data_IF_299846981554
#
_entry.id   IF_299846981554
#
_cell.length_a   1.000
_cell.length_b   1.000
_cell.length_c   1.000
_cell.angle_alpha   90.00
_cell.angle_beta   90.00
_cell.angle_gamma   90.00
#
_symmetry.space_group_name_H-M   'P 1'
#
loop_
_entity.id
_entity.type
_entity.pdbx_description
1 polymer ?
#
# COMPACT_ATOMS: atom_id res chain seq x y z
N UNK A 1 -2.33 26.34 25.12
CA UNK A 1 -1.45 26.15 25.06
C UNK A 1 -1.44 26.83 23.54
N UNK A 2 -1.01 28.23 23.03
CA UNK A 2 -1.53 28.89 22.04
C UNK A 2 -1.49 27.64 20.43
N UNK A 3 -1.76 27.35 19.69
CA UNK A 3 -1.56 26.50 18.43
C UNK A 3 -0.12 27.01 17.97
N UNK A 4 0.24 28.50 17.50
CA UNK A 4 1.10 29.03 17.55
C UNK A 4 2.88 28.22 18.00
N UNK A 5 2.89 27.49 19.06
CA UNK A 5 3.92 26.76 20.02
C UNK A 5 3.98 25.38 19.27
N UNK A 6 2.44 24.55 18.63
CA UNK A 6 2.35 23.47 18.63
C UNK A 6 3.20 23.24 16.64
N UNK A 7 3.06 24.59 16.24
CA UNK A 7 3.06 24.35 14.79
C UNK A 7 4.97 24.62 14.90
N UNK A 8 5.36 25.62 15.84
CA UNK A 8 6.73 26.04 15.76
C UNK A 8 7.38 24.30 16.70
N UNK A 9 6.88 23.90 17.25
CA UNK A 9 7.33 22.24 17.52
C UNK A 9 7.25 21.60 17.00
N UNK A 10 6.24 21.26 15.78
CA UNK A 10 6.14 20.17 14.34
C UNK A 10 7.29 20.71 13.60
N UNK A 11 7.36 21.87 13.19
CA UNK A 11 8.43 22.40 12.43
C UNK A 11 10.00 22.29 12.90
N UNK A 12 10.23 22.73 13.84
CA UNK A 12 11.37 22.35 14.91
C UNK A 12 11.78 21.18 14.72
N UNK A 13 10.95 19.92 14.97
CA UNK A 13 11.39 18.49 15.37
C UNK A 13 11.50 18.06 13.52
N UNK A 14 10.96 18.26 12.54
CA UNK A 14 11.47 18.03 11.06
C UNK A 14 12.61 18.37 10.81
N UNK A 15 13.10 20.07 11.16
CA UNK A 15 14.31 20.62 10.91
C UNK A 15 15.71 20.19 11.65
N UNK A 16 14.87 19.84 12.94
CA UNK A 16 16.41 19.27 13.93
C UNK A 16 16.80 17.72 13.82
N UNK A 17 15.99 17.54 13.05
CA UNK A 17 16.07 15.74 12.77
C UNK A 17 17.13 15.56 11.53
N UNK A 18 16.72 16.45 10.39
CA UNK A 18 17.52 16.76 9.26
C UNK A 18 19.21 17.35 9.81
N UNK A 19 19.31 17.85 10.64
CA UNK A 19 20.49 18.71 10.65
C UNK A 19 21.80 17.77 11.68
N UNK A 20 21.47 17.21 12.27
CA UNK A 20 22.60 16.03 12.92
C UNK A 20 22.63 14.78 12.02
N UNK A 21 22.37 14.42 11.22
CA UNK A 21 22.79 13.22 10.14
C UNK A 21 23.62 13.51 10.12
N UNK A 22 25.11 14.14 9.77
CA UNK A 22 26.61 14.58 9.97
C UNK A 22 26.95 12.90 9.67
N UNK A 23 27.20 12.16 8.43
CA UNK A 23 27.95 10.90 7.39
C UNK A 23 29.12 10.71 8.68
N UNK A 24 28.81 10.03 9.91
CA UNK A 24 30.26 9.72 10.18
C UNK A 24 30.20 8.45 8.71
N UNK A 25 31.12 8.16 7.94
CA UNK A 25 31.36 6.84 6.73
C UNK A 25 31.08 5.56 7.71
N UNK A 26 30.10 5.03 7.96
CA UNK A 26 30.02 3.45 8.47
C UNK A 26 31.56 2.89 8.06
N UNK A 27 32.28 2.09 8.75
CA UNK A 27 33.48 1.69 8.29
C UNK A 27 32.62 0.21 7.42
N UNK A 28 33.25 0.79 6.55
CA UNK A 28 32.89 -0.05 5.38
C UNK A 28 33.20 -2.23 5.86
N UNK A 29 32.12 -2.78 5.02
CA UNK A 29 32.47 -4.15 5.64
C UNK A 29 33.24 -4.61 4.79
N UNK A 30 33.89 -4.13 3.59
CA UNK A 30 35.62 -4.41 3.10
C UNK A 30 36.58 -3.72 3.65
N UNK A 31 36.59 -2.87 5.08
CA UNK A 31 37.73 -3.02 5.80
C UNK A 31 37.84 -3.92 6.75
N UNK A 32 36.75 -4.57 7.27
CA UNK A 32 36.54 -5.85 8.12
C UNK A 32 36.81 -7.04 7.16
N UNK A 33 36.33 -6.97 6.15
CA UNK A 33 37.26 -8.24 5.47
C UNK A 33 38.85 -8.07 4.47
N UNK A 34 38.76 -6.60 4.38
CA UNK A 34 40.78 -6.63 4.41
C UNK A 34 41.48 -6.84 5.59
N UNK A 35 40.89 -6.80 7.13
CA UNK A 35 41.49 -7.35 8.11
C UNK A 35 41.67 -8.67 8.12
N UNK A 36 40.31 -9.36 7.71
CA UNK A 36 40.59 -10.94 7.07
C UNK A 36 41.68 -11.17 6.24
N UNK A 37 42.07 -10.44 5.45
CA UNK A 37 42.80 -11.05 4.85
C UNK A 37 44.71 -10.78 4.69
N UNK A 38 44.59 -11.26 6.36
CA UNK A 38 46.10 -11.44 6.93
C UNK A 38 46.09 -12.68 6.86
N UNK A 39 44.94 -13.39 7.24
CA UNK A 39 45.09 -15.24 8.36
C UNK A 39 44.87 -16.05 6.64
N UNK A 40 45.75 -17.07 6.99
CA UNK A 40 45.68 -18.45 6.75
C UNK A 40 44.47 -18.09 5.76
N UNK A 41 44.09 -19.15 4.04
CA UNK A 41 43.33 -19.84 3.64
C UNK A 41 42.28 -20.06 4.26
N UNK A 42 40.86 -19.78 4.23
CA UNK A 42 39.71 -19.82 5.17
C UNK A 42 39.53 -21.34 4.93
N UNK A 43 39.56 -22.43 6.37
CA UNK A 43 39.46 -23.74 5.34
C UNK A 43 37.67 -23.86 4.36
N UNK A 44 38.02 -25.32 4.55
CA UNK A 44 36.48 -25.72 3.69
C UNK A 44 35.38 -25.33 4.49
N UNK A 45 35.65 -25.92 5.37
CA UNK A 45 34.29 -25.90 6.64
C UNK A 45 34.61 -24.44 6.90
N UNK A 46 35.36 -23.60 7.36
CA UNK A 46 34.74 -21.96 7.31
C UNK A 46 34.03 -21.22 6.87
N UNK A 47 34.30 -21.83 4.86
CA UNK A 47 34.09 -21.21 4.16
C UNK A 47 32.65 -21.92 3.77
N UNK A 48 32.26 -22.85 4.08
CA UNK A 48 31.08 -23.23 4.22
C UNK A 48 30.07 -22.93 5.56
N UNK A 49 30.45 -22.57 6.42
CA UNK A 49 29.74 -21.89 7.07
C UNK A 49 29.40 -20.48 6.53
N UNK A 50 30.79 -19.54 6.44
CA UNK A 50 29.81 -18.55 6.18
C UNK A 50 29.05 -18.12 4.90
N UNK A 51 29.36 -19.59 3.29
CA UNK A 51 28.07 -19.65 2.64
C UNK A 51 26.69 -19.67 3.11
N UNK A 52 26.49 -20.38 4.24
CA UNK A 52 25.53 -20.95 4.90
C UNK A 52 25.37 -19.72 5.94
N UNK A 53 26.02 -18.18 6.10
CA UNK A 53 25.17 -17.57 7.08
C UNK A 53 23.99 -16.82 6.86
N UNK A 54 23.29 -16.22 7.57
CA UNK A 54 22.08 -15.26 6.54
C UNK A 54 22.78 -14.43 6.18
N UNK A 55 21.99 -13.27 4.63
CA UNK A 55 22.96 -12.66 4.55
C UNK A 55 21.71 -11.15 5.24
N UNK A 56 22.70 -10.23 5.86
CA UNK A 56 21.46 -9.44 6.58
C UNK A 56 21.81 -7.62 5.71
N UNK A 57 21.05 -7.24 4.62
CA UNK A 57 20.85 -6.08 3.83
C UNK A 57 19.66 -5.16 4.52
N UNK A 58 20.32 -4.32 4.62
CA UNK A 58 19.22 -3.24 5.13
C UNK A 58 17.98 -3.10 4.43
N UNK A 59 17.18 -2.60 4.31
CA UNK A 59 15.85 -2.65 2.88
C UNK A 59 15.98 -3.97 2.62
N UNK A 60 16.32 -4.47 2.38
CA UNK A 60 15.86 -5.89 1.98
C UNK A 60 16.18 -7.07 2.80
N UNK A 61 16.39 -7.18 4.30
CA UNK A 61 15.34 -8.21 5.11
C UNK A 61 17.02 -8.59 5.57
N UNK A 62 16.55 -10.22 6.23
CA UNK A 62 17.35 -11.10 6.47
C UNK A 62 17.13 -12.09 5.63
N UNK A 63 18.30 -12.53 4.59
CA UNK A 63 17.63 -13.79 3.91
C UNK A 63 18.54 -15.13 4.07
N UNK A 64 18.45 -15.96 3.77
CA UNK A 64 18.53 -17.00 4.07
C UNK A 64 18.83 -18.31 2.58
N UNK A 65 19.70 -18.87 2.18
CA UNK A 65 20.16 -19.85 1.06
C UNK A 65 20.76 -20.32 0.87
N UNK A 66 20.60 -21.74 1.15
CA UNK A 66 21.77 -22.81 1.31
C UNK A 66 22.25 -23.24 -0.23
N UNK A 67 23.55 -23.45 0.01
CA UNK A 67 24.12 -24.03 -1.20
C UNK A 67 23.97 -24.65 -2.21
N UNK A 68 22.78 -26.00 -2.01
CA UNK A 68 21.78 -26.62 -2.38
C UNK A 68 20.52 -26.31 -3.42
N UNK A 69 20.69 -24.93 -2.79
CA UNK A 69 19.12 -23.77 -3.38
C UNK A 69 17.98 -24.46 -3.64
N UNK A 70 17.89 -25.29 -2.59
CA UNK A 70 16.98 -26.05 -2.59
C UNK A 70 15.71 -24.89 -1.81
N UNK A 71 15.81 -24.34 -0.73
CA UNK A 71 14.96 -23.32 -0.30
C UNK A 71 15.52 -21.56 -0.23
N UNK A 72 14.81 -21.30 -0.02
CA UNK A 72 15.16 -19.29 -0.10
C UNK A 72 14.39 -18.95 1.25
N UNK A 73 14.71 -18.12 2.45
CA UNK A 73 13.28 -17.77 2.91
C UNK A 73 14.35 -15.93 3.20
N UNK A 74 13.59 -14.94 3.07
CA UNK A 74 13.77 -13.84 3.43
C UNK A 74 12.52 -13.01 4.23
N UNK A 75 13.25 -13.03 5.54
CA UNK A 75 12.68 -11.94 6.43
C UNK A 75 12.62 -10.74 6.34
N UNK A 76 11.83 -10.06 7.00
CA UNK A 76 11.28 -8.72 6.73
C UNK A 76 10.59 -7.62 7.46
N UNK A 77 10.67 -6.96 8.37
CA UNK A 77 10.01 -6.29 9.50
C UNK A 77 10.13 -4.88 9.15
N UNK A 78 8.62 -4.98 9.68
CA UNK A 78 8.83 -2.69 9.45
C UNK A 78 7.50 -2.56 10.27
N UNK A 79 8.20 -1.05 10.80
CA UNK A 79 6.84 -0.37 12.11
C UNK A 79 6.86 1.04 11.42
N UNK A 80 5.90 1.68 12.03
CA UNK A 80 5.31 2.89 11.18
C UNK A 80 4.37 3.40 12.52
N UNK A 81 5.19 4.53 13.04
CA UNK A 81 4.49 5.34 14.30
C UNK A 81 4.56 6.45 13.84
N UNK A 82 3.11 7.11 14.11
CA UNK A 82 2.52 8.34 13.73
C UNK A 82 1.82 9.02 14.81
N UNK A 83 1.85 10.49 14.76
CA UNK A 83 1.39 11.00 15.44
C UNK A 83 0.36 11.90 14.45
N UNK A 84 -1.09 12.60 14.69
CA UNK A 84 -1.58 13.92 14.25
C UNK A 84 -2.50 14.64 15.11
N UNK A 85 -2.56 15.48 14.57
CA UNK A 85 -3.86 16.78 15.25
C UNK A 85 -4.66 17.12 14.13
N UNK A 86 -5.77 17.00 14.46
CA UNK A 86 -6.89 17.73 13.63
C UNK A 86 -7.50 18.90 14.46
N UNK A 87 -7.35 19.88 13.46
CA UNK A 87 -8.22 21.55 13.49
C UNK A 87 -9.43 21.39 12.84
N UNK A 88 -10.85 22.16 13.48
CA UNK A 88 -11.58 22.59 12.68
C UNK A 88 -11.20 23.81 11.70
N UNK A 89 -12.30 24.15 10.91
CA UNK A 89 -11.97 24.77 9.95
C UNK A 89 -11.39 26.50 10.50
N UNK A 90 -11.99 26.72 12.06
CA UNK A 90 -11.63 27.88 12.45
C UNK A 90 -10.02 27.76 13.12
N UNK A 91 -9.19 27.15 12.93
CA UNK A 91 -7.86 26.51 13.82
C UNK A 91 -8.60 26.11 15.08
N UNK A 92 -9.62 26.14 15.45
CA UNK A 92 -9.73 25.40 16.87
C UNK A 92 -9.26 23.99 16.86
N UNK A 93 -9.00 23.37 17.94
CA UNK A 93 -8.38 22.08 18.61
C UNK A 93 -9.96 21.48 18.05
N UNK A 94 -9.87 20.22 17.65
CA UNK A 94 -10.88 19.28 17.55
C UNK A 94 -10.00 17.56 18.31
N UNK A 95 -9.09 17.02 17.51
CA UNK A 95 -8.45 15.78 18.35
C UNK A 95 -6.93 15.74 18.47
N UNK A 96 -6.28 14.87 18.57
CA UNK A 96 -5.16 14.76 18.75
C UNK A 96 -5.00 13.13 18.91
N UNK A 97 -4.04 12.21 18.01
CA UNK A 97 -3.91 10.85 17.94
C UNK A 97 -2.20 10.45 17.84
N UNK A 98 -1.64 9.53 18.80
CA UNK A 98 -0.71 8.67 18.66
C UNK A 98 -0.64 7.51 18.45
N UNK A 99 0.08 7.16 17.55
CA UNK A 99 -0.13 4.89 17.32
C UNK A 99 1.36 4.53 16.64
N UNK A 100 0.68 3.55 17.19
CA UNK A 100 1.90 2.40 16.19
C UNK A 100 1.06 2.10 15.32
N UNK A 101 0.86 2.32 13.41
CA UNK A 101 0.05 2.66 12.44
C UNK A 101 -0.17 1.27 12.37
N UNK A 102 1.76 0.73 12.12
CA UNK A 102 1.87 -0.62 11.32
C UNK A 102 2.92 -1.42 12.48
N UNK A 103 2.80 -2.54 12.17
CA UNK A 103 4.06 -3.59 12.71
C UNK A 103 3.99 -4.58 11.98
N UNK A 104 4.76 -4.98 11.40
CA UNK A 104 4.88 -5.98 10.28
C UNK A 104 5.77 -7.16 10.24
N UNK A 105 5.53 -8.27 10.36
CA UNK A 105 6.79 -9.13 9.55
C UNK A 105 6.20 -10.11 8.63
N UNK A 106 7.07 -10.07 7.82
CA UNK A 106 7.21 -10.61 6.38
C UNK A 106 8.25 -11.60 5.98
N UNK A 107 7.64 -12.79 5.64
CA UNK A 107 8.50 -14.42 4.95
C UNK A 107 7.94 -14.45 3.11
N UNK A 108 9.41 -14.42 2.60
CA UNK A 108 9.29 -14.99 1.31
C UNK A 108 10.33 -15.45 0.89
N UNK A 109 9.78 -16.38 -0.27
CA UNK A 109 11.26 -17.28 -0.76
C UNK A 109 10.43 -18.38 -1.74
N UNK A 110 11.35 -19.21 -1.69
CA UNK A 110 10.86 -20.73 -2.12
C UNK A 110 11.20 -21.94 -1.82
N UNK A 111 10.32 -22.88 -2.10
CA UNK A 111 10.68 -24.11 -1.47
C UNK A 111 10.71 -25.31 -2.81
N UNK A 112 12.13 -25.92 -2.53
CA UNK A 112 12.22 -27.22 -3.82
C UNK A 112 12.59 -26.56 -5.04
N UNK A 113 12.02 -25.55 -5.36
CA UNK A 113 12.60 -24.87 -6.79
C UNK A 113 12.25 -23.66 -6.57
N UNK A 114 13.10 -22.71 -7.03
CA UNK A 114 12.75 -21.02 -7.65
C UNK A 114 11.34 -21.01 -8.35
N UNK A 115 10.68 -22.10 -8.88
CA UNK A 115 9.62 -22.04 -9.51
C UNK A 115 8.13 -22.03 -8.55
N UNK A 116 8.13 -22.39 -7.31
CA UNK A 116 7.92 -22.80 -6.43
C UNK A 116 7.87 -21.48 -5.14
N UNK A 117 7.28 -20.66 -5.36
CA UNK A 117 7.82 -19.46 -4.60
C UNK A 117 6.11 -19.57 -3.26
N UNK A 118 6.47 -19.06 -2.08
CA UNK A 118 5.53 -17.99 -1.35
C UNK A 118 5.78 -17.15 -0.30
N UNK A 119 4.54 -16.47 -0.42
CA UNK A 119 4.71 -15.40 0.73
C UNK A 119 3.85 -15.08 1.81
N UNK A 120 4.68 -15.26 3.48
CA UNK A 120 3.80 -14.79 4.51
C UNK A 120 3.47 -13.60 5.02
N UNK A 121 2.42 -12.82 5.54
CA UNK A 121 2.77 -11.74 5.91
C UNK A 121 1.96 -11.43 7.18
N UNK A 122 2.40 -11.12 8.15
CA UNK A 122 1.95 -10.86 9.53
C UNK A 122 1.80 -9.32 10.07
N UNK A 123 0.50 -9.27 10.49
CA UNK A 123 0.02 -7.57 11.00
C UNK A 123 0.03 -7.31 12.34
N UNK A 124 0.91 -6.67 13.49
CA UNK A 124 -0.07 -7.17 14.68
C UNK A 124 -0.61 -5.84 15.33
N UNK A 125 -0.91 -4.77 14.46
CA UNK A 125 -1.86 -3.77 15.00
C UNK A 125 -3.43 -3.56 14.98
N UNK A 126 -4.29 -2.85 15.54
CA UNK A 126 -5.39 -3.00 15.65
C UNK A 126 -5.43 -2.18 13.96
N UNK A 127 -4.88 -1.49 13.39
CA UNK A 127 -5.13 -1.11 12.00
C UNK A 127 -5.01 -2.13 10.90
N UNK A 128 -4.34 -2.56 11.25
CA UNK A 128 -3.78 -3.97 10.47
C UNK A 128 -4.58 -5.16 10.47
N UNK A 129 -5.10 -5.25 12.11
CA UNK A 129 -6.47 -6.63 12.23
C UNK A 129 -7.69 -6.25 12.41
N UNK A 130 -7.91 -5.36 11.38
CA UNK A 130 -9.70 -4.80 11.94
C UNK A 130 -10.38 -6.18 11.39
N UNK A 131 -11.78 -6.47 12.41
CA UNK A 131 -13.14 -6.88 12.14
C UNK A 131 -12.87 -8.36 11.96
N UNK A 132 -12.70 -9.26 12.63
CA UNK A 132 -13.59 -10.92 12.93
C UNK A 132 -14.94 -10.22 14.06
N UNK A 133 -15.55 -11.07 13.42
CA UNK A 133 -17.22 -10.81 13.89
C UNK A 133 -17.38 -11.46 15.54
N UNK A 134 -15.92 -12.13 15.49
CA UNK A 134 -15.92 -13.10 17.12
C UNK A 134 -14.94 -12.60 17.76
N UNK A 135 -14.33 -11.18 17.86
CA UNK A 135 -13.39 -10.75 18.82
C UNK A 135 -11.63 -11.58 18.35
N UNK A 136 -11.50 -12.81 17.58
CA UNK A 136 -10.56 -13.01 17.30
C UNK A 136 -9.43 -12.40 16.86
N UNK A 137 -8.24 -12.51 16.84
CA UNK A 137 -7.24 -11.45 16.13
C UNK A 137 -6.65 -11.80 15.17
N UNK A 138 -6.95 -11.32 13.75
CA UNK A 138 -6.65 -11.92 12.87
C UNK A 138 -5.12 -10.72 12.40
N UNK A 139 -3.87 -11.75 12.70
CA UNK A 139 -2.71 -11.15 12.19
C UNK A 139 -2.54 -11.56 10.84
N UNK A 140 -2.71 -12.54 10.08
CA UNK A 140 -2.52 -13.12 8.81
C UNK A 140 -3.17 -11.59 7.78
N UNK A 141 -2.53 -11.53 6.88
CA UNK A 141 -2.63 -10.38 5.97
C UNK A 141 -2.34 -11.18 5.07
N UNK A 142 -1.25 -12.26 3.99
CA UNK A 142 -1.06 -12.75 2.66
C UNK A 142 -0.25 -14.37 3.72
N UNK A 143 -1.02 -15.13 3.10
CA UNK A 143 -0.60 -16.37 2.70
C UNK A 143 -0.89 -16.93 1.70
N UNK A 144 0.22 -17.07 1.04
CA UNK A 144 0.48 -17.38 -0.63
C UNK A 144 1.11 -18.43 -1.27
N UNK A 145 1.06 -19.57 -1.59
CA UNK A 145 1.94 -19.75 -2.66
C UNK A 145 1.61 -19.65 -3.90
N UNK A 146 2.76 -19.82 -5.33
CA UNK A 146 2.95 -19.38 -6.44
C UNK A 146 3.89 -20.25 -6.98
N UNK A 147 3.49 -20.58 -8.44
CA UNK A 147 3.75 -21.35 -9.31
C UNK A 147 4.13 -20.97 -10.41
N UNK A 148 5.01 -20.85 -10.88
CA UNK A 148 6.09 -19.87 -11.85
C UNK A 148 6.26 -20.57 -12.99
N UNK A 149 6.10 -21.41 -13.51
CA UNK A 149 6.22 -22.46 -15.03
C UNK A 149 7.15 -21.95 -15.70
N UNK A 150 6.94 -20.30 -16.02
CA UNK A 150 8.02 -19.47 -16.85
C UNK A 150 7.84 -18.25 -16.20
N UNK A 151 9.24 -17.72 -16.70
CA UNK A 151 9.16 -16.27 -16.22
C UNK A 151 8.13 -15.23 -16.43
N UNK A 152 7.53 -15.65 -17.17
CA UNK A 152 6.26 -14.69 -18.12
C UNK A 152 5.14 -14.79 -17.26
N UNK A 153 4.62 -16.07 -16.83
CA UNK A 153 3.62 -16.47 -16.27
C UNK A 153 3.24 -16.99 -14.81
N UNK A 154 2.37 -16.48 -13.93
CA UNK A 154 2.33 -16.97 -12.47
C UNK A 154 0.74 -17.78 -12.20
N UNK A 155 0.50 -18.85 -11.38
CA UNK A 155 -0.54 -18.63 -10.71
C UNK A 155 -0.18 -18.89 -9.31
N UNK A 156 -1.34 -18.33 -8.57
CA UNK A 156 -1.09 -18.20 -7.13
C UNK A 156 -2.40 -19.01 -6.55
N UNK A 157 -2.03 -19.74 -5.80
CA UNK A 157 -3.55 -19.71 -4.45
C UNK A 157 -3.17 -19.83 -3.11
N UNK A 158 -4.39 -18.91 -2.09
CA UNK A 158 -4.00 -18.56 -1.30
C UNK A 158 -5.17 -16.80 -0.78
N UNK A 159 -4.45 -16.27 -0.10
CA UNK A 159 -5.06 -15.15 0.63
C UNK A 159 -3.60 -14.09 -0.10
N UNK A 160 -4.06 -13.09 -0.22
CA UNK A 160 -3.16 -11.73 -0.85
C UNK A 160 -3.84 -10.47 -1.17
N UNK A 161 -3.66 -9.17 -1.50
CA UNK A 161 -4.35 -8.30 -2.34
C UNK A 161 -4.82 -8.66 -3.75
N UNK A 162 -6.07 -8.30 -3.91
CA UNK A 162 -6.64 -8.12 -5.05
C UNK A 162 -5.85 -7.14 -6.05
N UNK A 163 -5.33 -7.24 -7.35
CA UNK A 163 -4.57 -6.90 -8.28
C UNK A 163 -5.40 -5.74 -8.65
N UNK A 164 -6.55 -5.44 -8.83
CA UNK A 164 -7.10 -4.43 -9.58
C UNK A 164 -6.80 -2.71 -9.53
N UNK A 165 -6.85 -2.42 -7.96
CA UNK A 165 -6.42 -0.83 -7.90
C UNK A 165 -5.14 -0.22 -7.48
N UNK A 166 -4.24 -0.05 -8.03
CA UNK A 166 -2.78 0.37 -8.43
C UNK A 166 -2.94 1.10 -6.33
N UNK A 167 -3.54 2.23 -6.28
CA UNK A 167 -3.09 2.94 -4.82
C UNK A 167 -3.38 1.75 -3.72
N UNK A 168 -3.97 0.52 -3.80
CA UNK A 168 -4.03 -0.74 -2.75
C UNK A 168 -2.55 -1.58 -2.85
N UNK A 169 -2.71 -1.47 -4.59
CA UNK A 169 -1.32 -2.66 -5.02
C UNK A 169 0.07 -2.27 -4.49
N UNK A 170 0.35 -0.67 -4.32
CA UNK A 170 1.40 0.00 -3.81
C UNK A 170 1.62 -0.45 -2.74
N UNK A 171 2.80 -0.54 -2.11
CA UNK A 171 3.40 -0.90 -0.64
C UNK A 171 3.53 0.28 0.01
N UNK A 172 2.27 -0.08 1.25
CA UNK A 172 2.02 1.27 2.53
C UNK A 172 3.55 1.42 3.22
N UNK A 173 5.05 0.85 3.01
CA UNK A 173 6.56 1.75 2.72
C UNK A 173 6.69 2.77 1.57
N UNK A 174 6.06 2.49 0.88
CA UNK A 174 6.43 3.35 -0.65
C UNK A 174 5.73 4.42 -0.86
N UNK A 175 4.54 4.92 0.02
CA UNK A 175 3.78 5.85 -0.17
C UNK A 175 4.53 7.45 -0.19
N UNK A 176 4.08 8.39 -0.42
CA UNK A 176 4.46 9.98 -0.73
C UNK A 176 4.09 10.26 0.46
N UNK A 177 2.63 10.13 0.81
CA UNK A 177 1.68 10.63 1.89
C UNK A 177 1.83 9.62 3.01
N UNK A 178 1.41 10.21 4.68
CA UNK A 178 1.37 9.46 5.53
C UNK A 178 0.09 8.35 5.07
N UNK A 179 -0.76 8.45 4.00
CA UNK A 179 -2.11 7.89 4.21
C UNK A 179 -2.15 7.77 3.02
N UNK A 180 -2.81 6.69 2.13
CA UNK A 180 -3.50 6.68 0.78
C UNK A 180 -4.76 7.74 0.92
N UNK A 181 -5.26 8.08 -0.19
CA UNK A 181 -6.54 9.10 -1.02
C UNK A 181 -7.50 8.38 0.02
N UNK A 182 -8.46 9.23 0.00
CA UNK A 182 -9.52 9.07 0.18
C UNK A 182 -10.51 8.59 -0.16
N UNK A 183 -10.10 8.68 -1.75
CA UNK A 183 -10.52 7.51 -2.82
C UNK A 183 -10.28 6.36 -2.73
N UNK A 184 -9.12 5.66 -2.45
CA UNK A 184 -8.74 4.22 -2.11
C UNK A 184 -9.48 3.92 -0.79
N UNK A 185 -9.45 4.89 0.03
CA UNK A 185 -9.94 4.46 1.16
C UNK A 185 -11.45 3.89 1.45
N UNK A 186 -12.38 4.71 -0.01
CA UNK A 186 -13.69 4.23 0.08
C UNK A 186 -13.88 3.05 -0.71
N UNK A 187 -12.96 2.98 -2.28
CA UNK A 187 -13.40 2.21 -3.32
C UNK A 187 -11.98 0.87 -3.30
N UNK A 188 -11.23 0.78 -2.33
CA UNK A 188 -10.19 -0.24 -3.35
C UNK A 188 -10.98 -1.61 -2.71
N UNK A 189 -10.29 -2.43 -3.58
CA UNK A 189 -10.76 -4.29 -3.07
C UNK A 189 -9.44 -4.31 -2.25
N UNK A 190 -8.94 -4.96 -1.24
CA UNK A 190 -8.34 -5.10 -0.56
C UNK A 190 -7.60 -6.81 -1.11
N UNK A 191 -8.04 -7.75 0.52
CA UNK A 191 -7.30 -8.85 0.22
C UNK A 191 -8.58 -9.72 0.38
N UNK A 192 -8.52 -10.83 -0.53
CA UNK A 192 -8.97 -12.42 -0.24
C UNK A 192 -8.80 -13.42 -0.48
N UNK A 193 -9.33 -14.83 -0.39
CA UNK A 193 -8.52 -16.10 -0.76
C UNK A 193 -8.96 -16.36 -2.09
N UNK A 194 -8.31 -17.18 -3.17
CA UNK A 194 -8.72 -17.67 -3.70
C UNK A 194 -7.67 -18.11 -4.94
N UNK A 195 -7.91 -17.88 -6.23
CA UNK A 195 -6.95 -17.67 -7.51
C UNK A 195 -6.44 -16.40 -7.76
N UNK A 196 -5.00 -16.64 -8.33
CA UNK A 196 -4.53 -15.79 -9.01
C UNK A 196 -3.93 -16.03 -10.05
N UNK A 197 -3.74 -14.94 -11.52
CA UNK A 197 -3.20 -15.75 -12.17
C UNK A 197 -2.12 -14.06 -12.67
N UNK A 198 -0.90 -14.07 -13.29
CA UNK A 198 -0.47 -12.81 -13.71
C UNK A 198 0.38 -13.14 -14.66
N UNK A 199 0.26 -12.62 -16.15
CA UNK A 199 0.82 -12.62 -17.65
C UNK A 199 1.52 -11.15 -17.70
N UNK A 200 2.80 -11.79 -18.13
CA UNK A 200 3.78 -10.34 -18.80
C UNK A 200 4.55 -10.79 -19.91
N UNK A 201 4.38 -9.87 -20.92
CA UNK A 201 4.71 -9.82 -22.52
C UNK A 201 5.58 -8.39 -22.44
N UNK A 202 6.80 -8.56 -23.27
CA UNK A 202 7.27 -8.01 -24.16
C UNK A 202 6.01 -7.85 -25.51
N UNK A 203 5.86 -7.18 -26.10
CA UNK A 203 5.16 -6.99 -27.63
C UNK A 203 5.85 -6.75 -28.47
N UNK A 204 6.03 -5.36 -28.82
CA UNK A 204 7.64 -4.73 -29.96
C UNK A 204 8.37 -3.75 -29.32
N UNK A 205 9.82 -3.70 -29.62
CA UNK A 205 10.43 -2.60 -28.58
C UNK A 205 10.29 -2.75 -26.86
N UNK A 206 10.20 -1.88 -26.81
CA UNK A 206 9.98 -1.55 -24.95
C UNK A 206 8.67 -1.41 -24.99
N UNK A 207 7.80 -1.75 -25.45
CA UNK A 207 6.17 -1.70 -25.13
C UNK A 207 5.73 -3.34 -24.46
N UNK A 208 5.06 -3.13 -23.84
CA UNK A 208 5.20 -4.43 -22.81
C UNK A 208 3.41 -4.28 -22.20
N UNK A 209 2.86 -5.81 -22.18
CA UNK A 209 1.51 -5.29 -21.42
C UNK A 209 1.80 -6.38 -19.98
N UNK A 210 0.88 -5.88 -19.36
CA UNK A 210 0.42 -7.06 -18.41
C UNK A 210 -0.47 -7.36 -18.02
N UNK A 211 -1.33 -8.66 -17.89
CA UNK A 211 -2.68 -8.91 -17.68
C UNK A 211 -2.65 -9.75 -16.39
N UNK A 212 -3.54 -9.63 -15.59
CA UNK A 212 -3.76 -10.05 -13.85
C UNK A 212 -5.59 -10.31 -13.93
N UNK A 213 -5.36 -11.50 -13.63
CA UNK A 213 -6.86 -12.07 -12.77
C UNK A 213 -6.57 -12.38 -11.73
N UNK A 214 -7.81 -13.00 -11.29
CA UNK A 214 -8.10 -13.22 -10.09
C UNK A 214 -9.48 -13.71 -9.92
N UNK A 215 -10.00 -14.97 -9.23
CA UNK A 215 -11.06 -15.89 -8.85
C UNK A 215 -11.25 -16.17 -7.30
N UNK A 216 -12.01 -15.30 -6.28
CA UNK A 216 -11.79 -14.97 -5.08
C UNK A 216 -13.45 -15.28 -3.99
N UNK A 217 -13.45 -15.56 -3.19
CA UNK A 217 -14.76 -16.06 -2.08
C UNK A 217 -15.10 -14.76 -2.16
N UNK A 218 -14.60 -12.98 -2.77
CA UNK A 218 -14.98 -12.35 -1.98
C UNK A 218 -15.90 -11.82 -0.76
N UNK A 219 -15.38 -12.40 0.29
CA UNK A 219 -15.85 -12.33 1.55
C UNK A 219 -14.61 -11.50 2.32
N UNK A 220 -13.47 -11.06 1.87
CA UNK A 220 -12.07 -10.57 2.33
C UNK A 220 -11.49 -11.82 3.06
N UNK A 221 -10.68 -11.44 3.84
CA UNK A 221 -9.32 -11.77 4.79
C UNK A 221 -9.75 -12.78 5.91
N UNK A 222 -9.03 -14.02 5.94
CA UNK A 222 -9.34 -14.86 7.22
C UNK A 222 -11.12 -15.35 7.35
N UNK A 223 -11.68 -15.28 5.96
CA UNK A 223 -12.91 -15.79 5.90
C UNK A 223 -12.99 -17.34 6.81
N UNK A 224 -13.45 -17.75 7.91
CA UNK A 224 -13.62 -18.81 8.05
C UNK A 224 -14.56 -19.90 8.19
N UNK A 225 -15.83 -19.37 7.81
CA UNK A 225 -17.34 -20.08 7.45
C UNK A 225 -17.35 -20.02 6.16
N UNK A 226 -18.66 -21.03 5.27
CA UNK A 226 -18.66 -21.51 4.04
C UNK A 226 -19.34 -19.78 3.74
N UNK A 227 -19.06 -19.36 2.70
CA UNK A 227 -19.50 -18.64 1.66
C UNK A 227 -20.81 -18.70 1.67
N UNK A 228 -22.44 -17.61 1.98
CA UNK A 228 -23.46 -17.81 1.22
C UNK A 228 -23.82 -17.17 -0.11
N UNK A 229 -22.63 -16.04 -0.77
CA UNK A 229 -22.80 -15.05 -1.90
C UNK A 229 -21.80 -16.08 -2.96
N UNK A 230 -21.95 -15.38 -3.84
CA UNK A 230 -21.09 -15.85 -4.97
C UNK A 230 -19.60 -15.86 -4.91
N UNK A 231 -18.81 -15.78 -6.27
CA UNK A 231 -17.14 -15.33 -6.13
C UNK A 231 -16.99 -13.78 -6.69
N UNK A 232 -15.84 -13.90 -6.31
CA UNK A 232 -15.76 -12.40 -6.72
C UNK A 232 -14.38 -12.94 -8.31
N UNK A 233 -15.22 -11.96 -8.98
CA UNK A 233 -13.90 -11.96 -10.27
C UNK A 233 -13.40 -10.77 -10.77
N UNK A 234 -12.20 -10.94 -10.60
CA UNK A 234 -11.38 -9.55 -11.04
C UNK A 234 -10.55 -9.38 -12.42
N UNK A 235 -10.26 -9.06 -13.18
CA UNK A 235 -9.20 -8.31 -14.36
C UNK A 235 -9.11 -7.35 -14.28
N UNK A 236 -7.68 -7.28 -15.15
CA UNK A 236 -6.92 -5.99 -14.89
C UNK A 236 -5.73 -5.96 -15.88
N UNK A 237 -5.42 -4.63 -16.73
CA UNK A 237 -4.78 -5.03 -18.21
C UNK A 237 -3.60 -3.57 -17.31
N UNK A 238 -2.33 -4.03 -18.06
CA UNK A 238 -1.57 -2.61 -17.96
C UNK A 238 -0.79 -2.40 -18.94
N UNK A 239 -0.41 -1.89 -19.19
CA UNK A 239 0.28 -1.04 -20.85
C UNK A 239 1.34 -0.37 -20.22
N UNK A 240 2.67 -0.32 -20.72
CA UNK A 240 3.88 -0.10 -20.42
C UNK A 240 4.26 0.39 -21.84
N UNK A 241 4.08 1.54 -22.25
CA UNK A 241 4.51 2.08 -24.20
C UNK A 241 5.76 2.18 -24.04
N UNK A 242 6.70 2.42 -22.83
CA UNK A 242 7.93 2.84 -23.23
C UNK A 242 8.94 1.68 -22.11
N UNK A 243 8.70 0.79 -21.76
CA UNK A 243 8.95 -0.15 -20.60
C UNK A 243 8.71 -0.60 -19.47
N UNK A 244 9.04 -1.46 -18.73
CA UNK A 244 9.01 -1.35 -17.42
C UNK A 244 9.86 -0.17 -16.65
N UNK A 245 9.40 -0.03 -15.58
CA UNK A 245 9.81 0.91 -14.44
C UNK A 245 11.19 0.37 -13.73
N UNK A 246 12.06 1.04 -13.74
CA UNK A 246 12.98 0.24 -12.55
C UNK A 246 12.97 -0.46 -11.42
N UNK A 247 13.36 -1.34 -10.79
CA UNK A 247 13.17 -1.67 -9.59
C UNK A 247 11.41 -1.98 -9.20
N UNK A 248 10.63 -2.27 -10.08
CA UNK A 248 9.41 -2.58 -9.77
C UNK A 248 8.86 -0.92 -9.57
N UNK A 249 9.42 -0.19 -10.07
CA UNK A 249 9.03 1.63 -9.67
C UNK A 249 7.52 2.14 -10.17
N UNK A 250 6.65 0.73 -10.67
CA UNK A 250 5.24 0.91 -10.84
C UNK A 250 4.98 0.50 -9.61
N UNK A 251 4.95 0.24 -8.28
CA UNK A 251 4.56 -0.32 -7.52
C UNK A 251 4.84 0.57 -6.00
N UNK A 252 5.31 1.67 -6.48
CA UNK A 252 5.79 2.72 -5.75
C UNK A 252 5.59 4.12 -5.55
N UNK A 253 4.96 4.89 -5.24
CA UNK A 253 4.30 6.08 -5.79
C UNK A 253 4.90 7.05 -6.07
N UNK A 254 6.34 7.78 -5.59
CA UNK A 254 7.31 8.27 -5.83
C UNK A 254 8.36 8.24 -7.28
N UNK A 255 9.26 8.60 -7.76
CA UNK A 255 10.36 8.34 -8.22
C UNK A 255 11.40 8.46 -7.66
N UNK A 256 11.61 7.39 -7.08
CA UNK A 256 12.85 7.12 -5.85
C UNK A 256 14.10 6.87 -6.39
N UNK A 257 14.05 6.08 -8.28
CA UNK A 257 14.90 5.37 -8.79
C UNK A 257 15.39 5.93 -9.91
N UNK A 258 14.78 7.55 -9.67
CA UNK A 258 14.65 8.65 -10.87
C UNK A 258 15.07 7.92 -12.37
N UNK A 259 14.01 7.38 -12.95
CA UNK A 259 13.62 7.08 -14.23
C UNK A 259 14.41 7.96 -15.59
N UNK A 260 15.90 7.82 -16.01
CA UNK A 260 16.64 8.58 -16.72
C UNK A 260 15.63 8.46 -18.02
N UNK A 261 14.94 8.13 -18.45
CA UNK A 261 13.83 8.13 -19.71
C UNK A 261 12.44 7.76 -18.91
N UNK A 262 11.24 8.79 -19.85
CA UNK A 262 10.01 8.78 -19.40
C UNK A 262 9.53 7.33 -19.34
N UNK A 263 8.87 7.02 -17.92
CA UNK A 263 7.85 5.53 -18.00
C UNK A 263 6.61 6.05 -17.58
N UNK A 264 6.07 5.47 -18.65
CA UNK A 264 4.22 5.73 -18.30
C UNK A 264 4.19 4.15 -18.01
N UNK A 265 2.92 4.12 -17.29
CA UNK A 265 1.77 3.11 -17.08
C UNK A 265 0.40 3.50 -16.95
N UNK A 266 -0.03 2.85 -18.11
CA UNK A 266 -1.69 3.27 -18.19
C UNK A 266 -2.27 1.79 -18.08
N UNK A 267 -3.70 1.90 -16.72
CA UNK A 267 -4.45 0.81 -16.55
C UNK A 267 -6.06 0.69 -16.44
N UNK A 268 -6.39 -0.54 -16.69
CA UNK A 268 -8.50 -0.45 -16.45
C UNK A 268 -7.74 -2.35 -15.43
N UNK A 269 -9.04 -2.05 -14.76
CA UNK A 269 -9.36 -3.49 -13.84
C UNK A 269 -10.54 -2.84 -13.61
N UNK A 270 -11.37 -4.18 -13.60
CA UNK A 270 -12.88 -4.26 -13.37
C UNK A 270 -13.24 -5.39 -12.57
N UNK A 271 -14.02 -5.49 -11.69
CA UNK A 271 -14.09 -6.55 -10.22
C UNK A 271 -15.78 -6.53 -10.27
N UNK A 272 -16.34 -8.12 -10.38
CA UNK A 272 -17.45 -8.47 -10.44
C UNK A 272 -17.15 -8.88 -8.53
N UNK A 273 -18.57 -8.41 -8.04
CA UNK A 273 -18.26 -9.40 -6.40
C UNK A 273 -20.00 -10.02 -6.39
N UNK A 274 -20.11 -11.34 -6.32
CA UNK A 274 -21.59 -11.84 -6.84
C UNK A 274 -21.86 -12.30 -4.84
N UNK A 275 -23.11 -11.05 -4.80
CA UNK A 275 -23.67 -11.83 -3.64
C UNK A 275 -23.00 -11.18 -2.41
N UNK A 276 -21.96 -10.34 -2.22
CA UNK A 276 -21.10 -9.49 -0.94
C UNK A 276 -21.99 -9.56 -0.05
N UNK A 277 -21.33 -10.14 1.44
CA UNK A 277 -21.95 -9.79 2.36
C UNK A 277 -21.21 -8.46 3.44
N UNK A 278 -20.41 -7.62 2.66
CA UNK A 278 -19.91 -6.63 3.56
C UNK A 278 -20.28 -5.21 2.67
N UNK A 279 -20.07 -4.48 3.12
CA UNK A 279 -20.71 -2.82 2.75
C UNK A 279 -19.18 -2.33 1.57
N UNK A 280 -17.96 -2.71 1.41
CA UNK A 280 -17.01 -2.72 0.78
C UNK A 280 -16.76 -3.75 -0.27
N UNK A 281 -17.32 -4.92 -0.61
CA UNK A 281 -17.19 -6.31 -1.15
C UNK A 281 -16.17 -6.50 -0.21
N UNK A 282 -14.78 -6.87 -0.30
CA UNK A 282 -13.93 -7.55 0.59
C UNK A 282 -13.73 -6.80 1.50
N UNK A 283 -14.10 -5.78 2.10
CA UNK A 283 -13.73 -5.11 3.29
C UNK A 283 -14.77 -4.41 3.32
N UNK A 284 -14.64 -3.46 4.73
CA UNK A 284 -15.98 -2.57 5.42
C UNK A 284 -16.47 -3.40 6.45
N UNK A 285 -17.56 -3.01 6.93
CA UNK A 285 -18.70 -3.63 8.08
C UNK A 285 -19.52 -4.89 7.25
N UNK A 286 -20.07 -5.97 8.02
CA UNK A 286 -20.95 -6.44 7.60
C UNK A 286 -22.39 -5.76 7.45
N UNK A 287 -22.38 -5.90 6.20
CA UNK A 287 -24.21 -5.86 5.40
C UNK A 287 -25.14 -5.89 6.69
N UNK A 288 -26.26 -5.40 6.74
CA UNK A 288 -27.54 -6.04 7.86
C UNK A 288 -28.16 -7.24 7.72
N UNK A 289 -28.43 -7.90 8.81
CA UNK A 289 -29.46 -9.37 8.09
C UNK A 289 -29.29 -9.84 7.35
N UNK A 290 -27.88 -10.00 6.48
CA UNK A 290 -27.30 -10.98 5.34
C UNK A 290 -28.22 -10.70 4.19
N UNK A 291 -28.49 -8.89 4.11
CA UNK A 291 -29.00 -9.00 2.69
C UNK A 291 -27.95 -8.30 1.68
N UNK A 292 -27.54 -9.91 0.97
CA UNK A 292 -26.24 -9.77 0.12
C UNK A 292 -26.51 -8.77 -1.19
N UNK A 293 -25.71 -8.32 -1.47
CA UNK A 293 -25.88 -7.42 -2.57
C UNK A 293 -24.60 -7.90 -3.90
N UNK A 294 -24.86 -7.14 -4.95
CA UNK A 294 -23.65 -7.53 -6.35
C UNK A 294 -22.94 -6.38 -6.24
N UNK A 295 -22.08 -6.42 -6.58
CA UNK A 295 -21.14 -5.43 -6.66
C UNK A 295 -20.58 -5.52 -7.65
N UNK A 296 -20.16 -3.83 -8.22
CA UNK A 296 -19.87 -3.77 -9.42
C UNK A 296 -18.39 -2.34 -9.29
N UNK A 297 -17.02 -2.95 -9.40
CA UNK A 297 -15.98 -2.20 -9.32
C UNK A 297 -15.35 -1.86 -10.27
N UNK A 298 -14.61 -0.32 -10.72
CA UNK A 298 -14.50 -0.43 -11.66
C UNK A 298 -13.07 0.54 -11.19
N UNK A 299 -12.01 0.62 -11.85
CA UNK A 299 -10.67 1.16 -11.68
C UNK A 299 -9.87 1.47 -12.93
N UNK A 300 -9.36 2.64 -13.08
CA UNK A 300 -8.53 3.37 -14.33
C UNK A 300 -7.30 3.85 -13.91
N UNK A 301 -6.34 3.98 -14.21
CA UNK A 301 -4.65 4.61 -13.00
C UNK A 301 -3.95 4.47 -14.48
N UNK A 302 -3.14 5.88 -14.14
CA UNK A 302 -1.64 6.07 -14.87
C UNK A 302 -0.93 6.71 -14.28
N UNK A 303 0.09 6.51 -14.52
CA UNK A 303 1.31 6.87 -13.79
C UNK A 303 2.27 7.25 -14.98
N UNK A 304 3.07 8.82 -14.40
CA UNK A 304 4.34 8.81 -15.23
C UNK A 304 5.43 8.97 -14.25
N UNK A 305 6.67 8.75 -14.74
CA UNK A 305 8.07 9.08 -13.92
C UNK A 305 9.50 9.52 -14.94
N UNK A 306 10.20 9.96 -14.50
CA UNK A 306 11.19 10.83 -15.05
C UNK A 306 11.86 11.45 -14.00
N UNK A 307 13.03 11.48 -14.15
CA UNK A 307 14.16 12.02 -13.75
C UNK A 307 13.53 12.51 -11.99
N UNK A 308 13.18 11.69 -11.28
CA UNK A 308 12.61 12.33 -9.15
C UNK A 308 11.31 13.09 -9.68
N UNK A 309 10.65 13.22 -10.70
CA UNK A 309 9.45 13.94 -11.14
C UNK A 309 8.39 12.45 -11.08
N UNK A 310 7.34 12.65 -10.20
CA UNK A 310 6.22 11.21 -10.57
C UNK A 310 4.73 12.37 -10.47
N UNK A 311 4.04 11.49 -11.22
CA UNK A 311 2.82 11.78 -11.40
C UNK A 311 1.99 10.55 -11.60
N UNK A 312 0.78 10.19 -10.98
CA UNK A 312 -0.04 9.74 -10.26
C UNK A 312 -1.30 10.35 -10.17
N UNK A 313 -2.85 9.31 -10.96
CA UNK A 313 -3.87 9.67 -10.88
C UNK A 313 -4.41 8.51 -11.34
N UNK A 314 -5.59 8.42 -10.23
CA UNK A 314 -6.71 7.17 -10.72
C UNK A 314 -8.33 7.61 -10.18
N UNK A 315 -8.81 7.11 -11.02
CA UNK A 315 -10.27 7.13 -10.92
C UNK A 315 -10.68 5.76 -10.91
N UNK A 316 -11.65 5.77 -9.31
CA UNK A 316 -12.21 4.20 -8.67
C UNK A 316 -13.57 4.33 -9.10
N UNK A 317 -14.28 3.60 -9.07
CA UNK A 317 -15.81 3.51 -8.91
C UNK A 317 -16.81 2.09 -8.77
N UNK A 318 -17.65 2.58 -7.78
CA UNK A 318 -18.51 1.27 -7.39
C UNK A 318 -19.66 1.64 -7.58
N UNK A 319 -20.53 0.27 -8.11
CA UNK A 319 -22.16 0.17 -8.60
C UNK A 319 -22.45 -1.15 -7.52
N UNK A 320 -23.85 -0.57 -7.33
CA UNK A 320 -24.69 -1.67 -6.42
C UNK A 320 -26.07 -1.19 -7.07
N UNK A 321 -27.12 -1.87 -7.61
CA UNK A 321 -28.24 -2.17 -7.75
C UNK A 321 -29.51 -0.76 -6.99
N UNK A 322 -29.25 -1.87 -5.03
CA UNK A 322 -29.83 -1.92 -4.21
C UNK A 322 -28.80 -1.24 -3.35
N UNK A 323 -28.18 0.02 -3.40
CA UNK A 323 -27.43 0.08 -2.27
C UNK A 323 -27.46 0.85 -0.90
N UNK A 324 -29.07 0.85 -0.52
CA UNK A 324 -29.40 1.04 0.67
C UNK A 324 -30.37 -0.32 0.82
N UNK A 325 -30.31 -0.05 2.70
CA UNK A 325 -31.23 -1.38 2.86
C UNK A 325 -32.49 -1.14 3.75
N UNK A 326 -33.27 -1.98 3.56
CA UNK A 326 -34.61 -1.99 4.36
C UNK A 326 -34.62 -2.03 6.04
N UNK A 327 -33.78 -2.66 5.93
CA UNK A 327 -33.66 -3.09 7.63
C UNK A 327 -32.72 -2.16 8.25
N UNK A 328 -31.71 -1.33 8.27
CA UNK A 328 -31.08 -0.14 8.40
C UNK A 328 -31.27 1.00 7.37
N UNK A 329 -32.21 1.28 7.50
CA UNK A 329 -32.07 3.08 6.59
C UNK A 329 -30.88 4.00 6.88
N UNK A 330 -29.68 3.68 7.81
CA UNK A 330 -29.02 4.54 8.24
C UNK A 330 -27.50 3.85 7.56
N UNK A 331 -27.54 2.82 7.34
CA UNK A 331 -26.43 2.01 6.53
C UNK A 331 -26.80 2.31 4.92
N UNK A 332 -25.57 2.12 4.35
CA UNK A 332 -25.77 2.22 2.71
C UNK A 332 -24.27 1.53 2.18
N UNK A 333 -24.07 1.11 1.19
CA UNK A 333 -23.05 0.74 0.34
C UNK A 333 -22.75 1.90 -0.48
N UNK A 334 -21.90 2.32 -0.53
CA UNK A 334 -21.10 3.50 -1.09
C UNK A 334 -21.30 3.67 -2.40
N UNK A 335 -22.03 4.22 -3.09
CA UNK A 335 -21.99 4.09 -4.13
C UNK A 335 -21.27 5.06 -5.04
N UNK A 336 -20.89 5.30 -6.30
CA UNK A 336 -20.60 6.23 -7.06
C UNK A 336 -19.06 6.15 -7.70
N UNK A 337 -18.18 7.03 -7.54
CA UNK A 337 -16.67 7.53 -8.28
C UNK A 337 -16.12 8.39 -7.46
N UNK A 338 -14.78 8.24 -7.47
CA UNK A 338 -13.44 9.06 -6.72
C UNK A 338 -12.13 9.26 -8.21
N UNK A 339 -12.03 10.23 -7.83
CA UNK A 339 -10.59 10.35 -8.73
C UNK A 339 -9.81 11.32 -7.70
N UNK A 340 -8.47 10.67 -7.83
CA UNK A 340 -6.99 11.03 -7.47
C UNK A 340 -6.01 11.09 -7.98
N UNK A 341 -5.64 12.76 -7.82
CA UNK A 341 -4.45 13.07 -8.96
C UNK A 341 -3.27 13.40 -7.96
N UNK A 342 -2.18 13.58 -7.91
CA UNK A 342 -0.96 13.38 -7.00
C UNK A 342 -0.16 13.81 -8.08
N UNK A 343 0.95 14.90 -7.61
CA UNK A 343 2.50 14.82 -8.61
C UNK A 343 3.08 14.99 -7.21
N UNK A 344 4.96 14.63 -7.77
CA UNK A 344 5.98 14.72 -7.10
C UNK A 344 6.93 15.52 -7.33
N UNK A 345 8.32 15.62 -6.37
CA UNK A 345 9.60 15.96 -7.25
C UNK A 345 10.45 15.00 -5.55
N UNK A 346 11.27 14.48 -6.16
CA UNK A 346 12.21 13.91 -5.20
C UNK A 346 13.87 15.06 -5.88
N UNK A 347 13.95 15.93 -4.94
CA UNK A 347 15.05 16.47 -4.72
C UNK A 347 16.37 15.82 -4.41
N UNK A 348 17.54 16.02 -4.62
CA UNK A 348 18.70 16.04 -4.06
C UNK A 348 18.73 15.72 -3.25
N UNK A 349 19.58 14.83 -2.55
CA UNK A 349 19.58 14.47 -0.44
C UNK A 349 18.12 14.02 -0.32
N UNK A 350 17.63 13.50 -1.07
CA UNK A 350 16.75 12.52 -0.98
C UNK A 350 15.27 13.28 -0.12
N UNK A 351 15.14 13.91 -0.46
CA UNK A 351 13.74 14.97 -0.18
C UNK A 351 12.95 14.70 -1.14
N UNK A 352 11.12 14.63 -1.07
CA UNK A 352 10.25 14.35 -1.93
C UNK A 352 9.14 15.86 -1.04
N UNK A 353 8.90 16.42 -2.02
CA UNK A 353 7.79 17.15 -1.70
C UNK A 353 6.72 16.52 -2.63
N UNK A 354 5.20 16.19 -2.15
CA UNK A 354 4.29 15.76 -3.23
C UNK A 354 2.86 16.59 -3.03
N UNK A 355 2.24 16.49 -4.18
CA UNK A 355 0.72 17.14 -3.64
C UNK A 355 0.10 16.60 -4.01
N UNK A 356 -1.18 16.66 -3.40
CA UNK A 356 -2.34 15.36 -3.65
C UNK A 356 -3.77 16.09 -3.61
N UNK A 357 -4.80 15.46 -4.54
CA UNK A 357 -6.21 16.21 -4.43
C UNK A 357 -6.71 14.85 -4.90
N UNK A 358 -7.79 14.61 -4.10
CA UNK A 358 -8.60 13.47 -4.42
C UNK A 358 -10.07 13.73 -3.79
N UNK A 359 -11.17 13.53 -4.50
CA UNK A 359 -12.78 13.66 -4.38
C UNK A 359 -13.02 12.66 -4.46
N UNK A 360 -14.59 12.16 -3.67
CA UNK A 360 -15.38 11.47 -3.79
C UNK A 360 -16.95 12.32 -4.13
N UNK A 361 -17.44 11.28 -5.22
CA UNK A 361 -18.77 11.96 -5.93
C UNK A 361 -19.78 10.82 -5.49
N UNK A 362 -20.22 10.76 -4.52
CA UNK A 362 -21.09 9.73 -4.36
C UNK A 362 -22.96 9.52 -4.99
N UNK A 363 -23.02 9.07 -5.33
CA UNK A 363 -23.99 8.96 -6.32
C UNK A 363 -25.74 9.58 -5.41
N UNK A 364 -26.77 10.01 -5.93
CA UNK A 364 -27.24 11.00 -5.23
C UNK A 364 -28.49 10.24 -4.37
N UNK A 365 -28.53 8.65 -4.65
CA UNK A 365 -29.39 7.91 -3.69
C UNK A 365 -28.79 7.74 -2.13
N UNK A 366 -27.76 7.33 -2.27
CA UNK A 366 -26.59 7.53 -0.84
C UNK A 366 -26.36 8.72 -0.53
N UNK A 367 -26.03 9.77 -0.92
CA UNK A 367 -25.69 10.95 -0.35
C UNK A 367 -26.71 11.49 0.83
N UNK A 368 -27.96 11.40 1.19
CA UNK A 368 -28.41 11.62 2.41
C UNK A 368 -27.85 10.82 3.01
N UNK A 369 -27.42 9.59 3.54
CA UNK A 369 -26.80 8.78 4.32
C UNK A 369 -25.37 8.92 4.57
N UNK A 370 -24.11 9.29 3.46
CA UNK A 370 -23.23 10.04 3.96
C UNK A 370 -23.03 11.17 4.53
N UNK A 371 -24.02 12.02 4.13
CA UNK A 371 -24.00 13.17 4.72
C UNK A 371 -23.86 14.60 3.88
N UNK A 372 -23.08 14.12 2.54
CA UNK A 372 -22.72 15.40 2.07
C UNK A 372 -22.81 14.97 0.28
N UNK A 373 -22.75 15.66 -0.78
CA UNK A 373 -22.53 15.97 -1.84
C UNK A 373 -21.56 15.44 -2.64
N UNK A 374 -20.51 15.82 -2.22
CA UNK A 374 -19.05 15.82 -2.77
C UNK A 374 -18.41 15.68 -1.44
N UNK A 375 -17.14 14.74 -1.53
CA UNK A 375 -15.89 15.12 -0.07
C UNK A 375 -14.24 15.51 -0.81
N UNK A 376 -13.66 16.69 -0.67
CA UNK A 376 -12.31 17.09 -1.42
C UNK A 376 -11.58 16.64 -0.52
N UNK A 377 -10.48 16.32 -0.19
CA UNK A 377 -9.22 16.18 0.13
C UNK A 377 -8.31 17.16 -0.88
N UNK A 378 -7.07 17.90 0.05
CA UNK A 378 -6.45 18.73 -0.55
C UNK A 378 -4.78 18.17 0.58
N UNK A 379 -3.83 17.52 -0.20
CA UNK A 379 -2.80 17.21 0.95
C UNK A 379 -1.35 17.86 0.26
N UNK A 380 -0.99 18.06 1.12
CA UNK A 380 0.69 18.74 0.79
C UNK A 380 1.97 17.35 1.92
N UNK A 381 2.30 17.16 1.22
CA UNK A 381 3.47 15.96 2.02
C UNK A 381 5.21 16.75 1.86
N UNK A 382 5.85 16.14 2.67
CA UNK A 382 7.23 16.82 2.40
C UNK A 382 7.92 15.29 3.55
N UNK A 383 8.80 14.65 1.99
CA UNK A 383 9.44 12.90 3.30
C UNK A 383 10.71 13.46 2.90
N UNK A 384 11.76 13.04 3.65
CA UNK A 384 12.89 12.48 4.20
C UNK A 384 13.21 11.24 3.87
N UNK A 385 14.15 10.66 2.55
CA UNK A 385 14.26 9.35 3.10
C UNK A 385 16.06 8.85 3.44
N UNK A 386 15.89 8.68 4.53
CA UNK A 386 17.50 8.57 5.18
C UNK A 386 17.74 7.52 4.65
N UNK A 387 17.48 5.96 4.55
CA UNK A 387 17.78 4.98 3.96
C UNK A 387 16.44 4.45 2.69
N UNK A 388 16.23 5.13 1.62
CA UNK A 388 15.36 4.44 0.80
C UNK A 388 14.26 4.24 1.77
N UNK A 389 13.33 3.66 1.14
CA UNK A 389 12.23 3.82 2.05
C UNK A 389 12.02 2.55 3.48
N UNK A 390 13.46 2.09 3.62
CA UNK A 390 13.38 1.44 4.83
C UNK A 390 13.74 2.42 6.21
N UNK A 391 14.26 3.56 6.34
CA UNK A 391 14.41 4.93 7.24
C UNK A 391 13.57 5.74 6.47
N UNK A 392 12.76 6.37 6.98
CA UNK A 392 11.96 7.81 6.09
C UNK A 392 11.30 8.33 7.61
N UNK A 393 11.27 9.99 7.35
CA UNK A 393 10.42 10.35 7.85
C UNK A 393 9.54 11.44 6.98
N UNK A 394 8.28 11.31 7.32
CA UNK A 394 7.22 11.95 6.57
C UNK A 394 6.39 13.04 7.36
N UNK A 395 5.90 13.90 6.93
CA UNK A 395 4.66 14.77 7.51
C UNK A 395 3.89 15.25 6.10
N UNK A 396 2.64 15.33 6.96
CA UNK A 396 1.61 16.00 5.50
C UNK A 396 0.41 16.77 6.06
N UNK A 397 0.17 17.59 5.95
CA UNK A 397 -1.22 18.88 5.87
C UNK A 397 -2.24 18.38 5.09
N UNK A 398 -3.33 17.75 5.51
CA UNK A 398 -4.87 17.87 4.57
C UNK A 398 -5.31 19.07 4.92
N UNK A 399 -6.33 19.35 4.47
CA UNK A 399 -7.55 20.08 4.16
C UNK A 399 -8.95 19.21 3.74
N UNK A 400 -9.55 19.13 4.55
CA UNK A 400 -11.11 18.40 4.02
C UNK A 400 -11.74 18.91 4.04
N UNK A 401 -13.03 19.39 3.32
CA UNK A 401 -14.08 19.82 3.04
C UNK A 401 -15.27 18.92 1.73
N UNK A 402 -16.08 19.18 2.83
CA UNK A 402 -17.58 18.68 1.81
C UNK A 402 -18.37 19.46 1.87
N UNK A 403 -19.14 19.22 0.35
CA UNK A 403 -19.86 20.32 -0.43
C UNK A 403 -21.23 20.31 -0.27
N UNK A 404 -21.99 21.24 0.37
CA UNK A 404 -23.37 20.81 0.82
C UNK A 404 -23.27 19.81 2.11
N UNK A 405 -22.74 19.99 3.14
CA UNK A 405 -22.43 18.50 4.53
C UNK A 405 -24.14 19.19 5.02
N UNK A 406 -24.41 17.87 5.79
CA UNK A 406 -25.44 17.89 6.89
C UNK A 406 -25.06 18.41 8.00
N UNK A 407 -23.77 18.18 8.46
CA UNK A 407 -22.83 18.74 9.62
C UNK A 407 -21.49 19.61 9.06
N UNK A 408 -21.47 20.98 9.25
CA UNK A 408 -20.40 21.67 8.80
C UNK A 408 -19.14 21.61 9.72
N UNK A 409 -19.21 20.98 10.56
CA UNK A 409 -18.00 20.75 11.20
C UNK A 409 -17.54 19.51 10.83
N UNK A 410 -17.22 19.14 9.59
CA UNK A 410 -16.77 18.11 8.95
C UNK A 410 -15.49 19.06 7.82
N UNK A 411 -15.63 20.33 7.98
CA UNK A 411 -14.36 20.98 7.39
C UNK A 411 -13.61 20.83 8.50
N UNK A 412 -12.37 20.63 8.23
CA UNK A 412 -11.31 20.07 8.82
C UNK A 412 -9.70 20.29 8.37
N UNK A 413 -8.55 20.69 8.85
CA UNK A 413 -7.25 20.29 8.88
C UNK A 413 -7.10 19.20 9.53
N UNK A 414 -6.06 18.48 9.08
CA UNK A 414 -5.47 17.51 9.60
C UNK A 414 -3.88 17.66 9.16
N UNK A 415 -3.23 17.56 10.35
CA UNK A 415 -1.38 17.64 10.06
C UNK A 415 -1.09 16.18 11.07
N UNK A 416 0.25 15.38 9.97
CA UNK A 416 0.32 14.22 10.85
C UNK A 416 1.55 14.05 10.11
N UNK A 417 2.55 13.30 11.17
CA UNK A 417 3.65 12.90 11.63
C UNK A 417 3.97 11.58 11.38
N UNK A 418 4.91 11.12 11.09
CA UNK A 418 5.27 9.42 10.58
C UNK A 418 6.79 9.45 10.53
N UNK A 419 7.33 8.11 11.20
CA UNK A 419 8.78 7.75 11.30
C UNK A 419 8.60 6.60 10.69
N UNK A 420 8.98 5.78 9.97
CA UNK A 420 8.82 4.32 9.21
C UNK A 420 10.25 3.79 9.37
N UNK A 421 10.07 2.59 9.75
CA UNK A 421 11.56 1.71 10.19
C UNK A 421 10.91 0.17 9.61
N UNK A 422 12.36 -0.16 8.67
CA UNK A 422 12.51 -1.67 8.11
C UNK A 422 13.25 -2.23 8.15
N UNK A 423 13.56 -3.66 7.85
CA UNK A 423 14.54 -4.21 7.65
C UNK A 423 14.46 -5.01 6.20
#
# INVERSE_FOLDING_TARGET
MKIRNILIVFSLLVVSLGLQAQEKPAKSFSSFVDSLSKVEEPSEELLNKIRNMPNIEVGKGISFEPADKRYKMTMRFRMQNMASVSLNDDFSYSEAEARVKRLRLRFDGYIFSPKLLYSIQLGFTPYDSKDLPNGNVNIVRDAMVYYMPTHDFSIGFGQTKIKANRARVNSSSALQFVDRSIVNSEFNLDRDFGFFAEYYKSIVGDFNVALKGSITLGEGRNWSTSSQGGLAYTGRVELFPFGRFKSLGDIAEGDFEREEHVKVLLAGAYSFNNKTNRLQGQNGAYIPNNELRDLNSYFVDFILKYNGFAFYTDFMGRKCSEPLFTTDPETCIYTGNGLNVQASYLFPKNWEVAVRNSTLFPEEQVQKIVGYENYNQTTLAVTRYLIGHSLKIQADASYNHQLNPVDPTYNRWQFRFQVELGL
#
